data_IF_545483603919
#
_entry.id   IF_545483603919
#
_cell.length_a   1.000
_cell.length_b   1.000
_cell.length_c   1.000
_cell.angle_alpha   90.00
_cell.angle_beta   90.00
_cell.angle_gamma   90.00
#
_symmetry.space_group_name_H-M   'P 1'
#
loop_
_entity.id
_entity.type
_entity.pdbx_description
1 polymer ?
#
# COMPACT_ATOMS: atom_id res chain seq x y z
N UNK A 1 11.36 29.36 19.59
CA UNK A 1 10.66 28.98 18.27
C UNK A 1 10.98 27.61 17.94
N UNK A 2 10.90 26.47 18.06
CA UNK A 2 10.96 25.31 18.00
C UNK A 2 11.46 24.83 16.00
N UNK A 3 12.24 24.70 15.54
CA UNK A 3 12.38 24.62 13.91
C UNK A 3 11.91 23.15 14.09
N UNK A 4 11.16 22.68 14.24
CA UNK A 4 10.58 21.13 14.14
C UNK A 4 10.69 20.73 12.09
N UNK A 5 11.45 20.53 12.16
CA UNK A 5 12.41 19.58 10.74
C UNK A 5 11.68 18.71 10.52
N UNK A 6 11.47 18.12 11.39
CA UNK A 6 10.22 16.22 11.24
C UNK A 6 9.12 16.90 9.72
N UNK A 7 9.18 17.75 9.89
CA UNK A 7 7.95 18.35 8.07
C UNK A 7 8.65 18.34 6.87
N UNK A 8 9.93 18.64 6.98
CA UNK A 8 10.84 18.34 5.47
C UNK A 8 11.47 16.98 5.49
N UNK A 9 11.03 16.24 5.88
CA UNK A 9 11.54 14.63 6.19
C UNK A 9 10.72 14.12 5.02
N UNK A 10 11.00 14.21 3.76
CA UNK A 10 10.72 13.21 2.88
C UNK A 10 10.00 11.81 2.90
N UNK A 11 9.02 11.39 2.57
CA UNK A 11 8.59 10.36 2.57
C UNK A 11 8.53 9.50 1.65
N UNK A 12 8.33 8.03 1.27
CA UNK A 12 8.36 7.63 0.07
C UNK A 12 6.79 7.17 -0.06
N UNK A 13 5.81 8.10 -0.81
CA UNK A 13 4.91 7.41 -0.46
C UNK A 13 4.02 6.78 -1.54
N UNK A 14 2.84 6.10 -1.99
CA UNK A 14 2.07 5.86 -2.78
C UNK A 14 0.54 5.81 -2.74
N UNK A 15 -0.04 5.65 -3.31
CA UNK A 15 -1.83 5.55 -3.90
C UNK A 15 -1.63 3.79 -3.51
N UNK A 16 -2.73 3.51 -3.11
CA UNK A 16 -2.59 1.85 -3.09
C UNK A 16 -4.26 1.66 -2.71
N UNK A 17 -5.56 0.65 -3.76
CA UNK A 17 -6.44 0.07 -2.80
C UNK A 17 -5.89 -1.65 -2.26
N UNK A 18 -6.64 -1.09 -0.77
CA UNK A 18 -6.28 -2.54 0.16
C UNK A 18 -6.89 -3.93 -0.29
N UNK A 19 -6.79 -5.14 0.08
CA UNK A 19 -7.70 -6.17 -0.65
C UNK A 19 -8.82 -6.24 0.46
N UNK A 20 -9.57 -6.55 0.10
CA UNK A 20 -10.71 -7.41 0.79
C UNK A 20 -10.68 -8.55 1.43
N UNK A 21 -10.87 -8.75 2.84
CA UNK A 21 -10.18 -9.48 3.73
C UNK A 21 -10.73 -10.71 2.89
N UNK A 22 -11.65 -11.91 2.05
CA UNK A 22 -11.74 -12.94 1.35
C UNK A 22 -10.20 -13.32 0.51
N UNK A 23 -9.85 -12.11 -0.48
CA UNK A 23 -9.00 -12.07 -1.29
C UNK A 23 -7.37 -12.31 -0.23
N UNK A 24 -7.54 -11.54 0.66
CA UNK A 24 -6.21 -11.64 1.99
C UNK A 24 -6.00 -12.76 2.39
N UNK A 25 -7.23 -13.59 2.98
CA UNK A 25 -6.96 -15.10 3.19
C UNK A 25 -6.51 -15.85 2.60
N UNK A 26 -7.14 -15.93 1.28
CA UNK A 26 -7.03 -16.73 -0.35
C UNK A 26 -5.54 -16.93 -0.37
N UNK A 27 -4.61 -15.44 -0.57
CA UNK A 27 -2.71 -15.18 -0.83
C UNK A 27 -2.78 -15.43 0.40
N UNK A 28 -3.26 -15.48 1.29
CA UNK A 28 -2.29 -15.81 2.88
C UNK A 28 -2.14 -17.71 2.52
N UNK A 29 -3.24 -17.98 2.15
CA UNK A 29 -3.03 -19.66 2.54
C UNK A 29 -2.35 -19.89 1.12
N UNK A 30 -2.11 -19.44 -0.14
CA UNK A 30 -1.61 -19.74 -1.26
C UNK A 30 0.53 -19.59 -0.56
N UNK A 31 0.35 -18.39 0.06
CA UNK A 31 1.65 -17.44 0.25
C UNK A 31 2.51 -19.19 1.68
N UNK A 32 1.48 -19.60 2.68
CA UNK A 32 1.88 -20.96 3.27
C UNK A 32 2.16 -21.71 2.76
N UNK A 33 1.44 -22.11 1.55
CA UNK A 33 2.40 -23.35 0.75
C UNK A 33 3.10 -23.30 -0.11
N UNK A 34 3.73 -21.98 -0.44
CA UNK A 34 4.44 -21.81 -1.50
C UNK A 34 5.78 -22.03 -0.35
N UNK A 35 5.71 -20.91 0.94
CA UNK A 35 6.77 -20.91 2.00
C UNK A 35 7.55 -22.38 2.30
N UNK A 36 6.09 -23.47 2.08
CA UNK A 36 7.00 -25.17 2.44
C UNK A 36 7.79 -25.67 1.38
N UNK A 37 7.53 -25.19 0.22
CA UNK A 37 8.27 -25.44 -0.65
C UNK A 37 10.06 -25.31 -0.75
N UNK A 38 10.49 -25.81 -1.14
CA UNK A 38 12.30 -25.85 -1.38
C UNK A 38 12.56 -24.11 -1.83
N UNK A 39 11.67 -24.40 -3.05
CA UNK A 39 11.90 -22.63 -3.41
C UNK A 39 11.82 -21.18 -2.51
N UNK A 40 10.91 -21.56 -1.99
CA UNK A 40 9.72 -20.35 -0.85
C UNK A 40 11.06 -20.29 0.52
N UNK A 41 12.22 -21.06 0.81
CA UNK A 41 12.85 -20.90 2.07
C UNK A 41 13.65 -20.12 1.35
N UNK A 42 14.34 -19.79 0.38
CA UNK A 42 15.10 -18.72 0.16
C UNK A 42 14.48 -17.05 0.21
N UNK A 43 13.04 -17.04 0.20
CA UNK A 43 12.19 -16.14 -0.77
C UNK A 43 12.06 -15.47 0.83
N UNK A 44 12.11 -13.63 0.57
CA UNK A 44 11.45 -12.93 1.57
C UNK A 44 10.29 -12.48 1.73
N UNK A 45 9.19 -13.04 2.65
CA UNK A 45 7.77 -13.14 2.60
C UNK A 45 7.36 -11.74 3.26
N UNK A 46 6.76 -11.01 2.82
CA UNK A 46 5.87 -9.59 3.47
C UNK A 46 4.82 -10.20 4.30
N UNK A 47 4.46 -9.79 5.47
CA UNK A 47 3.08 -9.85 6.00
C UNK A 47 1.80 -9.28 5.54
N UNK A 48 1.21 -10.49 5.20
CA UNK A 48 -0.18 -10.74 4.56
C UNK A 48 -0.96 -9.37 4.87
N UNK A 49 -0.96 -8.97 6.31
CA UNK A 49 -1.95 -7.35 6.20
C UNK A 49 -1.42 -6.47 5.85
N UNK A 50 -0.06 -6.27 4.86
CA UNK A 50 0.74 -5.32 4.43
C UNK A 50 0.03 -5.43 3.07
N UNK A 51 -0.33 -6.59 2.37
CA UNK A 51 -0.79 -6.74 1.04
C UNK A 51 -1.79 -5.81 0.48
N UNK A 52 -1.44 -5.28 -0.29
CA UNK A 52 -2.22 -3.96 -1.15
C UNK A 52 -1.89 -4.07 -2.76
N UNK A 53 -2.95 -3.73 -3.44
CA UNK A 53 -2.55 -3.15 -5.18
C UNK A 53 -2.49 -1.86 -5.17
N UNK A 54 -1.00 -1.24 -5.89
CA UNK A 54 -0.15 -0.27 -5.49
C UNK A 54 -0.98 0.33 -7.13
N UNK A 55 -1.46 1.57 -6.79
CA UNK A 55 -1.79 2.25 -8.14
C UNK A 55 -1.17 3.04 -8.68
N UNK A 56 -0.01 3.86 -7.80
CA UNK A 56 0.75 4.93 -8.43
C UNK A 56 2.00 5.43 -7.28
N UNK A 57 3.21 5.09 -7.56
CA UNK A 57 4.48 5.03 -6.55
C UNK A 57 4.67 7.09 -7.05
N UNK A 58 4.93 7.63 -5.78
CA UNK A 58 4.70 9.28 -5.51
C UNK A 58 6.43 9.18 -5.17
N UNK A 59 7.14 8.56 -4.98
CA UNK A 59 8.71 8.18 -4.34
C UNK A 59 8.96 9.29 -3.10
N UNK A 60 9.86 10.13 -3.30
CA UNK A 60 9.93 10.98 -2.18
C UNK A 60 9.34 11.94 -2.08
N UNK A 61 8.39 12.44 -1.08
CA UNK A 61 7.26 13.22 -1.09
C UNK A 61 7.20 14.08 0.36
N UNK A 62 7.79 15.78 0.31
CA UNK A 62 7.05 15.94 1.53
C UNK A 62 6.58 15.88 2.07
N UNK A 63 6.39 15.49 3.59
CA UNK A 63 5.18 15.33 4.78
C UNK A 63 4.01 16.81 4.57
N UNK A 64 4.51 17.77 4.08
CA UNK A 64 3.92 19.28 3.96
C UNK A 64 2.70 18.59 2.82
N UNK A 65 2.71 17.89 1.95
CA UNK A 65 2.71 17.54 0.90
C UNK A 65 1.27 16.00 1.35
N UNK A 66 0.77 15.57 1.72
CA UNK A 66 0.07 14.50 2.60
C UNK A 66 -1.47 14.80 2.73
N UNK A 67 -1.35 16.03 3.18
CA UNK A 67 -3.19 16.42 3.03
C UNK A 67 -3.57 16.94 1.64
N UNK A 68 -2.87 17.21 1.04
CA UNK A 68 -3.11 17.99 0.21
C UNK A 68 -3.22 16.24 -1.39
N UNK A 69 -2.29 15.29 -1.05
CA UNK A 69 -2.29 14.06 -1.90
C UNK A 69 -4.05 13.48 -1.31
N UNK A 70 -4.15 13.44 -0.01
CA UNK A 70 -5.36 12.80 0.41
C UNK A 70 -7.05 13.45 -0.09
N UNK A 71 -6.75 14.52 0.10
CA UNK A 71 -7.44 15.33 -0.47
C UNK A 71 -7.68 14.90 -2.35
N UNK A 72 -7.19 15.12 -2.91
CA UNK A 72 -7.00 14.56 -4.63
C UNK A 72 -7.59 13.40 -4.30
N UNK A 73 -6.90 12.56 -3.50
CA UNK A 73 -7.15 11.01 -3.63
C UNK A 73 -8.72 10.57 -3.32
N UNK A 74 -9.00 11.11 -2.20
CA UNK A 74 -10.68 11.65 -1.98
C UNK A 74 -11.78 11.71 -2.72
N UNK A 75 -11.42 13.19 -3.52
CA UNK A 75 -12.05 13.67 -4.63
C UNK A 75 -11.89 12.17 -5.69
N UNK A 76 -11.11 12.18 -6.16
CA UNK A 76 -11.27 11.08 -7.35
C UNK A 76 -12.06 9.68 -6.99
N UNK A 77 -11.49 9.39 -5.52
CA UNK A 77 -12.72 8.00 -5.48
C UNK A 77 -13.98 8.11 -5.28
N UNK A 78 -14.39 9.75 -4.66
CA UNK A 78 -15.90 9.46 -4.77
C UNK A 78 -16.17 9.74 -5.78
N UNK A 79 -15.73 10.30 -7.08
CA UNK A 79 -16.18 10.15 -8.29
C UNK A 79 -15.91 8.70 -9.52
N UNK A 80 -15.01 8.44 -8.48
CA UNK A 80 -14.81 7.10 -9.53
C UNK A 80 -16.21 5.72 -8.89
N UNK A 81 -16.59 4.89 -10.06
CA UNK A 81 -17.64 3.94 -9.66
C UNK A 81 -16.22 2.62 -9.40
N UNK A 82 -17.18 1.84 -8.40
CA UNK A 82 -16.93 0.38 -8.03
C UNK A 82 -16.65 -0.11 -9.29
N UNK A 83 -15.36 -1.21 -9.59
CA UNK A 83 -15.06 -2.12 -10.48
C UNK A 83 -14.74 -3.68 -9.85
N UNK A 84 -15.10 -4.22 -10.87
CA UNK A 84 -14.62 -5.56 -10.29
C UNK A 84 -13.41 -6.07 -10.75
N UNK A 85 -11.99 -6.81 -9.80
CA UNK A 85 -10.83 -7.19 -9.86
C UNK A 85 -11.28 -8.61 -10.40
N UNK A 86 -10.84 -9.46 -11.57
CA UNK A 86 -10.58 -10.54 -11.93
C UNK A 86 -9.32 -11.66 -11.90
#
# INVERSE_FOLDING_TARGET
MINDESFNKPLRLFFAVELPAEAREYVAAHIAHLQRAESGRSARWERTEKLHITLKFLGETPAARIENLTYAARRVAEESAPFELS
#
